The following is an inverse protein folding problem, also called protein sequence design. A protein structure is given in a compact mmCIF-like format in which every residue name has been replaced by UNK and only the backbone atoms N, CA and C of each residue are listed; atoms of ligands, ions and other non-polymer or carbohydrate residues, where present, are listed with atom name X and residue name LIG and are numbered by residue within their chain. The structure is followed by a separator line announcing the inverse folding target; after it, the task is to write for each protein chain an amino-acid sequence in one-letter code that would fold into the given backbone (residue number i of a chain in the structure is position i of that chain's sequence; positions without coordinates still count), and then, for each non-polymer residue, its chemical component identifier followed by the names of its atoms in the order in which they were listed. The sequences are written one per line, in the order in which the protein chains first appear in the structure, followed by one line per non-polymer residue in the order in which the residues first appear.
data_IF_173394016765
#
_entry.id   IF_173394016765
#
_cell.length_a   1.000
_cell.length_b   1.000
_cell.length_c   1.000
_cell.angle_alpha   90.00
_cell.angle_beta   90.00
_cell.angle_gamma   90.00
#
_symmetry.space_group_name_H-M   'P 1'
#
loop_
_entity.id
_entity.type
_entity.pdbx_description
1 polymer ?
#
# COMPACT_ATOMS: atom_id res chain seq x y z
N UNK A 1 -46.23 -20.83 42.99
CA UNK A 1 -46.34 -20.66 41.46
C UNK A 1 -45.71 -19.43 40.88
N UNK A 2 -45.71 -17.74 41.43
CA UNK A 2 -45.31 -16.86 40.77
C UNK A 2 -43.52 -16.86 40.87
N UNK A 3 -43.06 -17.29 41.93
CA UNK A 3 -41.26 -16.74 41.20
C UNK A 3 -40.97 -17.88 40.33
N UNK A 4 -41.37 -19.15 39.72
CA UNK A 4 -40.19 -19.61 38.45
C UNK A 4 -40.98 -18.92 37.04
N UNK A 5 -41.90 -18.24 37.11
CA UNK A 5 -42.46 -17.12 36.03
C UNK A 5 -41.97 -15.79 36.13
N UNK A 6 -41.11 -15.55 37.14
CA UNK A 6 -40.42 -14.30 36.70
C UNK A 6 -38.96 -14.97 37.15
N UNK A 7 -38.20 -15.84 37.48
CA UNK A 7 -37.06 -16.57 36.90
C UNK A 7 -36.78 -16.90 35.62
N UNK A 8 -37.84 -17.72 34.99
CA UNK A 8 -37.91 -17.58 33.47
C UNK A 8 -37.83 -16.30 32.26
N UNK A 9 -38.55 -15.44 32.79
CA UNK A 9 -38.68 -14.13 32.36
C UNK A 9 -37.42 -13.48 32.23
N UNK A 10 -36.56 -13.19 33.58
CA UNK A 10 -35.17 -12.55 33.77
C UNK A 10 -34.30 -13.67 32.83
N UNK A 11 -34.42 -14.90 32.60
CA UNK A 11 -33.44 -16.22 31.62
C UNK A 11 -33.55 -15.54 30.57
N UNK A 12 -34.86 -15.24 29.92
CA UNK A 12 -35.52 -14.62 28.26
C UNK A 12 -34.79 -13.40 27.96
N UNK A 13 -34.66 -12.48 28.93
CA UNK A 13 -34.34 -11.50 28.96
C UNK A 13 -32.89 -11.65 28.84
N UNK A 14 -32.18 -12.08 29.70
CA UNK A 14 -31.02 -12.46 29.32
C UNK A 14 -29.77 -12.78 28.38
N UNK A 15 -31.02 -13.87 27.69
CA UNK A 15 -30.84 -14.26 26.03
C UNK A 15 -31.10 -13.41 25.22
N UNK A 16 -31.93 -12.98 25.52
CA UNK A 16 -31.97 -11.76 24.13
C UNK A 16 -31.26 -11.25 24.32
N UNK A 17 -30.35 -10.38 25.28
CA UNK A 17 -29.74 -9.44 25.56
C UNK A 17 -28.35 -9.64 24.90
N UNK A 18 -27.70 -11.22 25.07
CA UNK A 18 -26.82 -11.72 24.67
C UNK A 18 -26.85 -11.81 22.66
N UNK A 19 -27.89 -12.22 22.58
CA UNK A 19 -28.15 -12.03 20.87
C UNK A 19 -27.84 -11.08 20.50
N UNK A 20 -28.96 -9.87 21.34
CA UNK A 20 -28.57 -8.40 20.21
C UNK A 20 -26.76 -7.82 20.67
N UNK A 21 -26.38 -8.16 21.79
CA UNK A 21 -24.94 -7.90 21.67
C UNK A 21 -23.57 -8.57 20.79
N UNK A 22 -23.99 -9.36 20.80
CA UNK A 22 -23.41 -10.59 19.67
C UNK A 22 -23.79 -10.08 18.16
N UNK A 23 -25.25 -9.37 18.03
CA UNK A 23 -25.55 -9.32 16.41
C UNK A 23 -24.88 -7.78 16.59
N UNK A 24 -24.83 -6.79 17.34
CA UNK A 24 -23.88 -5.74 17.27
C UNK A 24 -22.62 -5.53 17.46
N UNK A 25 -22.16 -6.74 17.21
CA UNK A 25 -20.34 -6.75 17.12
C UNK A 25 -20.64 -6.96 15.57
N UNK A 26 -20.87 -7.57 14.86
CA UNK A 26 -20.72 -7.19 13.41
C UNK A 26 -20.56 -6.17 12.08
N UNK A 27 -19.56 -5.24 13.45
CA UNK A 27 -19.02 -3.94 12.54
C UNK A 27 -17.63 -4.38 11.12
N UNK A 28 -18.12 -4.05 10.69
CA UNK A 28 -17.30 -4.41 9.31
C UNK A 28 -16.33 -3.32 9.22
N UNK A 29 -15.09 -3.05 9.63
CA UNK A 29 -14.01 -1.91 9.85
C UNK A 29 -13.65 -2.12 8.15
N UNK A 30 -13.66 -0.24 7.58
CA UNK A 30 -13.47 -0.17 6.61
C UNK A 30 -11.90 -0.37 6.61
N UNK A 31 -11.56 -1.11 5.26
CA UNK A 31 -9.86 -1.26 5.16
C UNK A 31 -9.22 0.10 4.10
N UNK A 32 -8.03 0.18 4.66
CA UNK A 32 -7.49 1.29 3.88
C UNK A 32 -5.64 0.86 3.52
N UNK A 33 -5.80 1.47 2.33
CA UNK A 33 -4.23 1.27 1.59
C UNK A 33 -3.61 2.24 2.06
N UNK A 34 -2.42 2.32 2.22
CA UNK A 34 -1.56 3.84 2.32
C UNK A 34 -0.53 3.34 1.44
N UNK A 35 -0.08 3.77 0.35
CA UNK A 35 1.15 4.15 -0.47
C UNK A 35 2.24 5.72 -0.26
N UNK A 36 3.26 5.23 -0.22
CA UNK A 36 4.09 6.75 0.26
C UNK A 36 5.43 6.40 -1.42
N UNK A 37 4.83 7.77 -2.10
CA UNK A 37 5.38 7.86 -3.49
C UNK A 37 7.06 8.06 -3.46
N UNK A 38 8.18 8.16 -4.27
CA UNK A 38 9.05 8.90 -4.65
C UNK A 38 10.45 8.61 -3.85
N UNK A 39 10.56 7.38 -3.08
CA UNK A 39 11.33 7.07 -2.23
C UNK A 39 12.81 6.35 -3.34
N UNK A 40 13.92 7.12 -2.42
CA UNK A 40 15.18 7.11 -3.04
C UNK A 40 15.97 7.90 -3.58
N UNK A 41 15.71 8.90 -3.04
CA UNK A 41 16.37 10.34 -3.46
C UNK A 41 16.51 10.73 -1.98
N UNK A 42 16.05 10.45 -1.03
CA UNK A 42 15.92 11.34 0.51
C UNK A 42 16.45 10.24 1.31
N UNK A 43 16.81 9.53 1.46
CA UNK A 43 17.40 8.40 2.61
C UNK A 43 17.28 9.28 4.47
N UNK A 44 17.44 10.79 4.64
CA UNK A 44 17.43 10.78 6.39
C UNK A 44 15.92 10.93 6.22
N UNK A 45 14.86 11.49 4.73
CA UNK A 45 13.36 11.67 5.02
C UNK A 45 12.70 10.06 5.40
N UNK A 46 13.35 9.67 3.98
CA UNK A 46 12.79 7.96 3.87
C UNK A 46 12.91 7.34 4.84
N UNK A 47 14.02 7.63 6.11
CA UNK A 47 14.13 6.47 7.20
C UNK A 47 13.28 6.76 8.23
N UNK A 48 12.69 8.18 8.26
CA UNK A 48 12.00 8.24 9.22
C UNK A 48 10.21 7.64 8.75
N UNK A 49 9.67 7.79 7.42
CA UNK A 49 9.17 6.92 7.21
C UNK A 49 8.88 5.50 7.22
N UNK A 50 10.45 5.37 7.17
CA UNK A 50 10.43 3.70 7.43
C UNK A 50 10.00 3.52 8.90
N UNK A 51 10.10 4.19 10.20
CA UNK A 51 9.51 4.40 11.34
C UNK A 51 7.92 4.31 11.61
N UNK A 52 7.18 4.20 10.57
CA UNK A 52 5.82 4.39 10.53
C UNK A 52 5.21 2.79 10.90
N UNK A 53 3.93 2.54 11.03
CA UNK A 53 3.72 1.24 10.92
C UNK A 53 4.44 0.53 9.53
N UNK A 54 4.22 -0.89 9.65
CA UNK A 54 4.65 -1.31 8.71
C UNK A 54 3.91 -1.36 7.49
N UNK A 55 2.26 -1.55 7.74
CA UNK A 55 1.18 -1.19 6.84
C UNK A 55 1.17 -0.35 6.12
N UNK A 56 2.06 0.65 5.93
CA UNK A 56 2.04 1.88 5.00
C UNK A 56 3.13 1.29 3.97
N UNK A 57 2.80 0.65 3.20
CA UNK A 57 3.46 0.40 1.55
C UNK A 57 3.91 1.63 1.20
N UNK A 58 5.73 1.39 0.38
CA UNK A 58 6.31 2.16 0.03
C UNK A 58 6.57 2.47 -1.95
N UNK A 59 6.57 3.40 -2.50
CA UNK A 59 6.98 2.78 -3.96
C UNK A 59 8.25 4.12 -4.38
N UNK A 60 8.93 3.34 -5.15
CA UNK A 60 10.43 3.86 -4.87
C UNK A 60 10.82 3.60 -6.60
N UNK A 61 11.44 5.17 -6.86
CA UNK A 61 11.76 5.11 -8.50
C UNK A 61 13.25 4.25 -8.77
N UNK A 62 13.07 3.84 -9.71
CA UNK A 62 14.03 2.77 -10.04
C UNK A 62 14.96 3.06 -10.11
N UNK A 63 15.54 4.63 -10.87
CA UNK A 63 16.83 4.96 -10.85
C UNK A 63 17.64 6.11 -10.05
N UNK A 64 16.33 6.26 -8.62
CA UNK A 64 17.31 6.80 -7.84
C UNK A 64 18.40 5.95 -7.39
N UNK A 65 19.23 7.32 -6.49
CA UNK A 65 20.78 6.80 -6.22
C UNK A 65 20.29 5.51 -5.03
N UNK A 66 19.38 6.00 -4.17
CA UNK A 66 19.57 5.11 -3.09
C UNK A 66 17.84 4.10 -3.33
N UNK A 67 17.43 3.79 -4.15
CA UNK A 67 16.27 3.28 -4.21
C UNK A 67 16.61 1.65 -3.88
N UNK A 68 17.15 0.99 -4.36
CA UNK A 68 17.91 -0.52 -4.25
C UNK A 68 17.63 -0.59 -2.49
N UNK A 69 19.05 0.33 -2.07
CA UNK A 69 19.01 0.04 -0.62
C UNK A 69 17.56 0.54 0.49
N UNK A 70 17.15 1.42 0.15
CA UNK A 70 15.88 1.70 0.87
C UNK A 70 14.55 0.22 0.48
N UNK A 71 14.96 -0.70 -0.47
CA UNK A 71 13.97 -1.75 -0.95
C UNK A 71 14.07 -2.75 -0.07
N UNK A 72 15.38 -2.88 0.17
CA UNK A 72 16.45 -3.80 1.07
C UNK A 72 16.03 -3.75 2.39
N UNK A 73 15.96 -2.10 3.18
CA UNK A 73 15.92 -2.11 4.26
C UNK A 73 13.96 -1.99 4.25
N UNK A 74 13.36 -1.50 4.00
CA UNK A 74 11.88 -1.98 3.67
C UNK A 74 11.26 -3.44 3.70
N UNK A 75 12.42 -4.39 2.76
CA UNK A 75 11.51 -5.59 2.75
C UNK A 75 12.26 -6.22 4.32
N UNK A 76 13.42 -6.00 4.54
CA UNK A 76 13.83 -6.77 6.32
C UNK A 76 12.81 -6.28 7.34
N UNK A 77 12.13 -5.09 6.82
CA UNK A 77 10.44 -4.73 8.13
C UNK A 77 9.53 -5.90 7.72
N UNK A 78 9.54 -6.17 6.63
CA UNK A 78 8.17 -6.88 5.93
C UNK A 78 7.19 -5.82 5.61
N UNK A 79 7.60 -5.36 4.96
CA UNK A 79 6.97 -3.63 4.31
C UNK A 79 7.03 -4.20 2.82
N UNK A 80 5.84 -3.84 2.17
CA UNK A 80 5.11 -4.16 0.94
C UNK A 80 5.88 -2.66 0.23
N UNK A 81 6.45 -3.53 -1.46
CA UNK A 81 7.04 -2.26 -1.88
C UNK A 81 6.19 -2.43 -3.02
N UNK A 82 6.87 -0.96 -3.85
CA UNK A 82 5.84 -0.71 -5.18
C UNK A 82 7.07 -0.12 -6.09
N UNK A 83 7.56 -0.51 -7.58
CA UNK A 83 8.02 0.22 -8.60
C UNK A 83 7.25 1.52 -8.51
N UNK A 84 7.48 2.59 -8.46
CA UNK A 84 6.85 4.09 -8.73
C UNK A 84 7.28 4.39 -10.14
N UNK A 85 7.05 4.10 -11.32
CA UNK A 85 7.48 3.73 -12.83
C UNK A 85 6.99 5.42 -13.30
N UNK A 86 8.27 6.01 -13.81
CA UNK A 86 8.37 7.44 -14.43
C UNK A 86 7.46 7.27 -15.45
N UNK A 87 6.07 7.79 -15.67
CA UNK A 87 5.56 7.99 -16.96
C UNK A 87 5.77 9.34 -17.67
N UNK A 88 5.35 9.67 -18.79
CA UNK A 88 5.38 11.48 -19.52
C UNK A 88 4.28 12.12 -19.07
N UNK A 89 4.20 13.11 -18.49
CA UNK A 89 3.62 14.20 -17.97
C UNK A 89 3.03 15.04 -18.90
N UNK A 90 1.74 15.68 -19.17
CA UNK A 90 1.06 16.40 -19.90
C UNK A 90 1.91 17.69 -20.46
N UNK A 91 2.44 18.26 -19.19
CA UNK A 91 3.25 19.60 -19.42
C UNK A 91 4.79 18.99 -20.07
N UNK A 92 5.51 20.14 -20.71
CA UNK A 92 7.01 19.79 -21.39
C UNK A 92 7.81 20.08 -20.11
N UNK A 93 8.44 18.88 -19.66
CA UNK A 93 9.03 18.97 -18.61
C UNK A 93 10.44 18.08 -18.83
N UNK A 94 11.29 18.23 -17.95
CA UNK A 94 12.59 17.51 -18.30
C UNK A 94 12.47 15.73 -17.87
N UNK A 95 12.28 14.89 -18.63
CA UNK A 95 12.13 13.62 -18.37
C UNK A 95 13.18 12.99 -17.36
N UNK A 96 12.79 11.81 -16.39
CA UNK A 96 13.56 11.12 -15.80
C UNK A 96 14.19 9.82 -16.65
N UNK A 97 14.91 9.20 -16.62
CA UNK A 97 15.93 8.22 -17.40
C UNK A 97 14.41 6.78 -16.98
N UNK A 98 14.52 6.37 -18.20
CA UNK A 98 13.35 5.52 -18.74
C UNK A 98 11.80 5.80 -18.16
N UNK A 99 11.62 7.14 -18.74
CA UNK A 99 10.27 7.24 -18.66
C UNK A 99 9.44 6.91 -19.94
N UNK A 100 7.97 6.45 -19.32
CA UNK A 100 7.10 5.78 -20.40
C UNK A 100 6.79 6.59 -21.28
N UNK A 101 6.61 6.43 -22.35
CA UNK A 101 6.02 8.08 -23.19
C UNK A 101 5.21 6.77 -23.99
N UNK A 102 3.47 7.54 -24.82
CA UNK A 102 2.56 6.97 -25.59
C UNK A 102 3.07 6.40 -26.74
N UNK A 103 4.57 7.01 -27.16
CA UNK A 103 4.70 6.47 -28.76
C UNK A 103 5.73 5.68 -28.72
N UNK A 104 6.00 5.04 -27.58
CA UNK A 104 7.20 3.77 -27.40
C UNK A 104 6.69 2.58 -27.76
N UNK A 105 7.22 2.11 -28.61
CA UNK A 105 6.76 0.46 -28.63
C UNK A 105 6.82 -0.55 -27.19
N UNK A 106 6.04 -1.52 -27.94
CA UNK A 106 5.44 -2.40 -26.75
C UNK A 106 6.90 -3.20 -26.39
N UNK A 107 8.08 -3.08 -26.99
CA UNK A 107 9.21 -4.26 -26.74
C UNK A 107 9.90 -2.66 -26.37
N UNK A 108 9.81 -1.68 -25.65
CA UNK A 108 10.38 -0.25 -25.23
C UNK A 108 9.97 -0.43 -23.98
N UNK A 109 8.57 -0.77 -24.14
CA UNK A 109 7.99 -0.52 -22.44
C UNK A 109 8.20 -1.60 -21.60
N UNK A 110 8.39 -2.88 -22.80
CA UNK A 110 8.92 -4.23 -22.20
C UNK A 110 10.06 -4.31 -21.31
N UNK A 111 10.84 -3.76 -21.87
CA UNK A 111 12.42 -3.60 -21.65
C UNK A 111 12.67 -2.62 -20.43
N UNK A 112 12.03 -1.19 -20.47
CA UNK A 112 11.85 -0.62 -19.48
C UNK A 112 11.21 -1.28 -18.21
N UNK A 113 10.42 -1.97 -18.49
CA UNK A 113 9.32 -2.09 -16.97
C UNK A 113 10.31 -3.67 -16.51
N UNK A 114 11.06 -4.34 -17.45
CA UNK A 114 11.88 -5.48 -16.90
C UNK A 114 13.23 -4.85 -16.19
N UNK A 115 13.56 -3.51 -16.67
CA UNK A 115 15.09 -3.09 -16.05
C UNK A 115 14.73 -2.59 -14.64
N UNK A 116 13.09 -2.21 -14.83
CA UNK A 116 12.45 -1.53 -12.98
C UNK A 116 12.63 -2.44 -12.21
N UNK A 117 11.58 -3.80 -12.44
CA UNK A 117 11.88 -4.86 -11.75
C UNK A 117 13.23 -5.11 -10.72
N UNK A 118 14.33 -5.07 -12.04
CA UNK A 118 15.69 -6.03 -11.67
C UNK A 118 16.20 -4.40 -10.32
N UNK A 119 15.68 -3.68 -10.92
CA UNK A 119 16.28 -2.39 -10.03
C UNK A 119 16.17 -2.05 -8.69
N UNK A 120 14.27 -2.62 -8.45
CA UNK A 120 13.80 -2.11 -7.51
C UNK A 120 13.39 -3.63 -6.59
N UNK A 121 14.30 -4.53 -6.26
CA UNK A 121 14.15 -5.95 -5.53
C UNK A 121 13.07 -6.05 -4.45
N UNK A 122 12.24 -6.96 -4.83
CA UNK A 122 11.20 -7.36 -4.07
C UNK A 122 9.61 -6.96 -4.04
N UNK A 123 9.47 -5.90 -4.89
CA UNK A 123 8.41 -5.48 -5.35
C UNK A 123 7.34 -6.23 -5.92
N UNK A 124 6.28 -5.68 -5.68
CA UNK A 124 4.90 -6.79 -5.26
C UNK A 124 4.21 -5.77 -6.55
N UNK A 125 3.91 -5.15 -7.09
CA UNK A 125 3.25 -4.13 -7.97
C UNK A 125 4.18 -2.71 -8.50
N UNK A 126 3.45 -1.99 -9.35
CA UNK A 126 3.39 -0.84 -9.65
C UNK A 126 2.83 0.24 -9.47
N UNK A 127 3.13 1.55 -9.06
CA UNK A 127 2.58 2.77 -9.53
C UNK A 127 3.10 3.15 -10.41
N UNK A 128 2.53 4.38 -11.01
CA UNK A 128 2.61 5.69 -11.61
C UNK A 128 3.66 6.84 -11.47
N UNK A 129 4.36 7.37 -11.62
CA UNK A 129 4.99 8.57 -11.47
C UNK A 129 4.70 9.87 -12.32
N UNK A 130 4.04 10.59 -12.23
CA UNK A 130 3.76 12.05 -12.54
C UNK A 130 3.01 11.32 -14.32
N UNK A 131 1.76 10.98 -14.16
CA UNK A 131 1.01 9.74 -15.41
C UNK A 131 0.24 11.03 -15.66
N UNK A 132 0.04 11.41 -17.19
CA UNK A 132 -0.51 11.53 -17.82
C UNK A 132 -2.11 10.44 -18.50
N UNK A 133 -3.08 10.43 -17.80
CA UNK A 133 -4.25 9.76 -18.12
C UNK A 133 -4.74 10.89 -19.35
#
# INVERSE_FOLDING_TARGET
MGDDQVRQHKFTKLIGAIVLLLLSLQASAARLAIVIDDFGYRPHNENKILQMPVAVSIAILPDSPHGREMAEKAHKQGREILIHLPMAPLSKQRLEPDTLQPTMSSEEIDRIIQRAIQKVPYAVGINNHMAAL
#
